data_IF_522089339130
#
_entry.id   IF_522089339130
#
_cell.length_a   1.000
_cell.length_b   1.000
_cell.length_c   1.000
_cell.angle_alpha   90.00
_cell.angle_beta   90.00
_cell.angle_gamma   90.00
#
_symmetry.space_group_name_H-M   'P 1'
#
loop_
_entity.id
_entity.type
_entity.pdbx_description
1 polymer ?
#
# COMPACT_ATOMS: atom_id res chain seq x y z
N UNK A 1 69.72 -53.26 26.47
CA UNK A 1 68.77 -53.82 26.11
C UNK A 1 67.62 -52.60 26.77
N UNK A 2 66.98 -52.42 25.62
CA UNK A 2 65.59 -52.18 25.94
C UNK A 2 65.02 -50.31 25.83
N UNK A 3 64.28 -49.73 24.95
CA UNK A 3 64.14 -48.65 25.05
C UNK A 3 62.36 -48.65 25.22
N UNK A 4 61.94 -48.19 25.79
CA UNK A 4 60.66 -47.36 25.85
C UNK A 4 59.93 -46.11 25.82
N UNK A 5 60.03 -45.09 24.40
CA UNK A 5 59.30 -44.24 24.55
C UNK A 5 57.89 -43.83 24.67
N UNK A 6 57.55 -42.87 25.74
CA UNK A 6 56.19 -42.97 26.09
C UNK A 6 55.83 -41.62 25.29
N UNK A 7 54.84 -42.03 24.32
CA UNK A 7 54.15 -40.77 23.80
C UNK A 7 52.91 -40.70 24.35
N UNK A 8 52.83 -39.31 24.66
CA UNK A 8 52.16 -38.32 25.15
C UNK A 8 50.93 -37.85 23.76
N UNK A 9 49.92 -38.28 23.68
CA UNK A 9 49.09 -38.09 22.88
C UNK A 9 48.68 -36.66 23.51
N UNK A 10 48.89 -34.91 22.41
CA UNK A 10 48.11 -33.81 22.63
C UNK A 10 46.63 -34.13 21.84
N UNK A 11 45.93 -34.30 22.80
CA UNK A 11 44.16 -33.91 22.15
C UNK A 11 44.64 -32.05 22.00
N UNK A 12 44.48 -32.05 20.40
CA UNK A 12 44.28 -30.74 20.03
C UNK A 12 42.64 -30.69 20.18
N UNK A 13 42.63 -29.53 20.95
CA UNK A 13 41.33 -29.19 20.76
C UNK A 13 40.80 -28.66 19.93
N UNK A 14 40.16 -29.34 19.39
CA UNK A 14 39.35 -28.65 17.98
C UNK A 14 38.13 -27.88 18.83
N UNK A 15 38.27 -26.92 18.72
CA UNK A 15 37.70 -25.39 18.70
C UNK A 15 37.08 -25.41 17.72
N UNK A 16 36.09 -26.66 17.66
CA UNK A 16 34.69 -26.26 16.45
C UNK A 16 34.09 -25.02 16.60
N UNK A 17 34.95 -23.65 15.89
CA UNK A 17 34.21 -22.88 16.24
C UNK A 17 32.58 -22.95 16.07
N UNK A 18 31.61 -22.51 17.10
CA UNK A 18 30.29 -22.15 16.90
C UNK A 18 30.86 -21.05 16.12
N UNK A 19 29.90 -21.37 14.78
CA UNK A 19 29.29 -20.22 14.00
C UNK A 19 27.89 -19.71 14.81
N UNK A 20 28.13 -19.35 15.22
CA UNK A 20 26.53 -18.53 15.88
C UNK A 20 26.00 -18.12 14.98
N UNK A 21 25.19 -19.21 14.68
CA UNK A 21 24.07 -19.12 13.64
C UNK A 21 23.33 -17.41 14.22
N UNK A 22 23.47 -16.41 13.55
CA UNK A 22 22.74 -15.45 13.48
C UNK A 22 21.37 -15.96 13.11
N UNK A 23 20.65 -15.34 14.20
CA UNK A 23 19.18 -15.41 13.80
C UNK A 23 18.91 -14.75 12.28
N UNK A 24 18.41 -16.02 11.36
CA UNK A 24 17.82 -15.87 9.88
C UNK A 24 16.45 -14.70 10.20
N UNK A 25 16.81 -13.56 9.65
CA UNK A 25 15.28 -12.73 9.27
C UNK A 25 14.56 -13.51 8.65
N UNK A 26 13.40 -13.74 8.84
CA UNK A 26 11.95 -14.25 7.81
C UNK A 26 11.02 -13.24 7.27
N UNK A 27 10.56 -13.37 6.00
CA UNK A 27 9.75 -12.76 5.21
C UNK A 27 8.24 -13.53 5.50
N UNK A 28 7.17 -13.09 5.31
CA UNK A 28 6.30 -13.30 5.55
C UNK A 28 5.34 -12.37 4.24
N UNK A 29 3.90 -12.37 3.94
CA UNK A 29 3.13 -11.84 3.42
C UNK A 29 1.89 -12.10 3.46
N UNK A 30 1.35 -10.58 4.42
CA UNK A 30 -0.42 -10.98 4.52
C UNK A 30 -1.43 -9.67 3.57
N UNK A 31 -2.72 -10.51 3.66
CA UNK A 31 -3.51 -10.11 2.81
C UNK A 31 -4.01 -8.11 4.04
N UNK A 32 -4.07 -7.49 2.87
CA UNK A 32 -4.68 -6.51 3.32
C UNK A 32 -6.41 -6.80 3.27
N UNK A 33 -6.89 -5.67 3.85
CA UNK A 33 -8.19 -5.78 4.25
C UNK A 33 -9.24 -4.87 2.89
N UNK A 34 -10.32 -5.10 2.78
CA UNK A 34 -10.90 -4.28 1.75
C UNK A 34 -10.32 -2.46 1.63
N UNK A 35 -10.66 -1.92 3.49
CA UNK A 35 -10.70 -1.09 3.60
C UNK A 35 -9.36 0.03 2.95
N UNK A 36 -7.95 -1.24 2.67
CA UNK A 36 -6.72 -0.50 1.85
C UNK A 36 -7.50 -0.27 0.77
N UNK A 37 -8.27 -0.92 -0.06
CA UNK A 37 -8.60 -0.60 -1.46
C UNK A 37 -9.64 1.08 -1.85
N UNK A 38 -10.43 0.70 -0.49
CA UNK A 38 -11.15 1.76 -0.75
C UNK A 38 -10.67 2.90 -0.10
N UNK A 39 -9.48 3.28 0.69
CA UNK A 39 -8.97 4.34 1.39
C UNK A 39 -7.89 4.52 -0.08
N UNK A 40 -7.60 4.23 -0.82
CA UNK A 40 -6.91 4.41 -2.01
C UNK A 40 -7.68 4.87 -2.86
N UNK A 41 -8.76 4.54 -3.31
CA UNK A 41 -9.74 5.26 -4.19
C UNK A 41 -10.80 6.57 -3.52
N UNK A 42 -10.54 6.29 -2.24
CA UNK A 42 -10.87 7.65 -1.18
C UNK A 42 -9.69 8.39 -1.43
N UNK A 43 -8.58 8.21 -1.48
CA UNK A 43 -7.36 9.35 -1.50
C UNK A 43 -7.43 9.34 -3.08
N UNK A 44 -7.83 8.90 -3.92
CA UNK A 44 -7.88 9.46 -5.53
C UNK A 44 -9.11 10.27 -5.80
N UNK A 45 -10.48 9.75 -5.53
CA UNK A 45 -11.48 10.72 -5.98
C UNK A 45 -12.84 11.15 -4.54
N UNK A 46 -12.03 10.83 -3.41
CA UNK A 46 -13.27 11.13 -2.32
C UNK A 46 -12.98 12.58 -2.21
N UNK A 47 -14.59 13.15 -1.93
CA UNK A 47 -14.92 14.58 -2.15
C UNK A 47 -13.87 15.34 -3.30
N UNK A 48 -13.48 15.07 -4.27
CA UNK A 48 -12.99 15.87 -5.09
C UNK A 48 -14.02 16.15 -6.46
N UNK A 49 -13.91 17.59 -7.00
CA UNK A 49 -14.69 17.86 -8.06
C UNK A 49 -13.97 17.10 -9.38
N UNK A 50 -12.50 16.94 -9.56
CA UNK A 50 -12.47 16.27 -10.53
C UNK A 50 -11.89 14.89 -10.41
N UNK A 51 -12.13 13.28 -10.59
CA UNK A 51 -11.79 12.46 -10.63
C UNK A 51 -10.72 11.76 -11.81
N UNK A 52 -9.89 10.90 -11.53
CA UNK A 52 -9.03 10.39 -11.74
C UNK A 52 -9.74 8.39 -12.20
N UNK A 53 -9.21 7.69 -12.63
CA UNK A 53 -9.56 6.37 -13.03
C UNK A 53 -9.75 5.77 -11.66
N UNK A 54 -10.99 5.22 -11.36
CA UNK A 54 -11.22 4.33 -10.09
C UNK A 54 -10.41 2.91 -9.85
N UNK A 55 -9.47 2.40 -9.44
CA UNK A 55 -8.88 1.33 -8.97
C UNK A 55 -10.02 -0.35 -8.47
N UNK A 56 -9.44 -1.24 -9.65
CA UNK A 56 -10.21 -2.56 -8.83
C UNK A 56 -9.01 -2.87 -8.54
N UNK A 57 -9.11 -4.54 -7.29
CA UNK A 57 -8.81 -5.18 -7.15
C UNK A 57 -8.26 -5.85 -8.23
N UNK A 58 -7.36 -6.26 -8.36
CA UNK A 58 -6.32 -7.51 -9.21
C UNK A 58 -5.70 -8.98 -8.22
N UNK A 59 -6.64 -9.61 -8.38
CA UNK A 59 -5.90 -10.71 -7.50
C UNK A 59 -5.28 -11.31 -7.88
N UNK A 60 -4.37 -11.20 -9.31
CA UNK A 60 -3.38 -12.18 -9.95
C UNK A 60 -2.48 -11.62 -9.70
N UNK A 61 -2.15 -10.31 -9.55
CA UNK A 61 -1.51 -9.38 -9.01
C UNK A 61 -0.81 -9.69 -7.50
N UNK A 62 -2.33 -9.36 -7.01
CA UNK A 62 -1.74 -9.94 -5.47
C UNK A 62 -1.22 -11.25 -5.37
N UNK A 63 -1.84 -12.32 -5.62
CA UNK A 63 -0.86 -13.35 -5.81
C UNK A 63 0.27 -13.06 -6.05
N UNK A 64 0.87 -12.49 -7.28
CA UNK A 64 2.14 -12.29 -7.69
C UNK A 64 3.13 -11.63 -6.49
N UNK A 65 2.37 -10.01 -5.94
CA UNK A 65 2.94 -9.69 -4.83
C UNK A 65 3.36 -10.32 -3.78
N UNK A 66 2.19 -11.15 -3.35
CA UNK A 66 2.23 -11.25 -1.89
C UNK A 66 3.76 -12.80 -2.19
N UNK A 67 3.93 -13.46 -3.57
CA UNK A 67 4.80 -14.17 -3.37
C UNK A 67 6.24 -13.86 -3.69
N UNK A 68 6.20 -12.66 -4.09
CA UNK A 68 7.45 -11.40 -4.04
C UNK A 68 7.81 -11.22 -2.84
N UNK A 69 7.01 -11.07 -2.08
CA UNK A 69 6.99 -10.54 -0.54
C UNK A 69 7.29 -11.51 0.52
N UNK A 70 6.63 -12.66 0.30
CA UNK A 70 7.55 -14.05 1.56
C UNK A 70 8.30 -14.20 0.58
N UNK A 71 8.39 -14.82 -0.18
CA UNK A 71 10.25 -15.38 -0.75
C UNK A 71 11.08 -14.02 -0.53
N UNK A 72 10.98 -13.02 0.11
CA UNK A 72 11.87 -11.96 0.40
C UNK A 72 12.50 -11.37 -0.71
N UNK A 73 12.13 -11.80 -2.20
CA UNK A 73 12.76 -11.13 -3.47
C UNK A 73 12.09 -10.01 -3.76
N UNK A 74 10.75 -9.55 -3.57
CA UNK A 74 10.33 -7.91 -3.14
C UNK A 74 10.95 -7.22 -2.35
N UNK A 75 11.84 -8.03 -1.53
CA UNK A 75 11.99 -7.17 0.15
C UNK A 75 13.98 -7.04 -0.41
N UNK A 76 14.34 -5.91 0.72
CA UNK A 76 16.04 -6.37 0.89
C UNK A 76 15.93 -5.79 2.59
N UNK A 77 16.91 -6.41 3.06
CA UNK A 77 16.67 -6.26 4.83
C UNK A 77 18.81 -6.29 4.30
N UNK A 78 19.37 -5.13 5.32
CA UNK A 78 20.85 -4.63 5.51
C UNK A 78 21.26 -5.19 6.56
N UNK A 79 20.50 -5.97 7.56
CA UNK A 79 20.85 -6.57 8.72
C UNK A 79 19.95 -7.03 9.72
N UNK A 80 19.28 -6.08 9.73
CA UNK A 80 17.80 -6.19 10.55
C UNK A 80 16.47 -5.83 10.02
N UNK A 81 15.07 -6.40 10.72
CA UNK A 81 13.95 -6.13 9.66
C UNK A 81 13.95 -4.54 10.24
N UNK A 82 14.92 -3.83 11.47
CA UNK A 82 14.02 -2.19 11.33
C UNK A 82 14.66 -1.45 9.47
N UNK A 83 15.67 -2.37 9.36
CA UNK A 83 16.51 -1.79 7.49
C UNK A 83 15.15 -2.45 6.82
N UNK A 84 14.34 -2.74 6.40
CA UNK A 84 13.44 -3.35 5.16
C UNK A 84 13.46 -2.17 4.39
N UNK A 85 13.61 -2.42 2.74
CA UNK A 85 13.34 -2.00 1.96
C UNK A 85 12.56 -2.59 1.17
N UNK A 86 12.32 -1.73 0.29
CA UNK A 86 12.04 -2.51 -1.21
C UNK A 86 12.78 -3.00 -2.09
N UNK A 87 12.76 -3.90 -2.66
CA UNK A 87 13.53 -4.26 -3.60
C UNK A 87 13.38 -3.61 -4.99
N UNK A 88 14.39 -3.76 -5.90
CA UNK A 88 14.36 -2.60 -7.33
C UNK A 88 13.30 -3.46 -7.52
N UNK A 89 12.33 -4.80 -7.89
CA UNK A 89 11.12 -4.68 -8.58
C UNK A 89 10.16 -3.94 -8.13
N UNK A 90 10.21 -3.39 -7.12
CA UNK A 90 8.97 -2.78 -6.50
C UNK A 90 9.47 -1.26 -6.25
N UNK A 91 10.42 -0.89 -6.88
CA UNK A 91 10.72 0.63 -6.80
C UNK A 91 9.21 1.41 -7.30
N UNK A 92 8.67 0.91 -8.14
CA UNK A 92 7.01 1.96 -8.63
C UNK A 92 6.28 1.36 -7.87
N UNK A 93 5.83 1.41 -6.70
CA UNK A 93 4.81 1.20 -6.18
C UNK A 93 4.63 1.99 -5.12
N UNK A 94 3.50 2.21 -4.35
CA UNK A 94 3.43 2.86 -3.44
C UNK A 94 3.45 2.10 -1.88
N UNK A 95 4.20 2.59 -1.40
CA UNK A 95 4.92 1.86 0.06
C UNK A 95 4.40 2.88 1.38
N UNK A 96 3.98 1.88 2.25
CA UNK A 96 4.23 2.87 3.62
C UNK A 96 4.70 1.84 4.76
N UNK A 97 5.86 2.15 5.10
CA UNK A 97 6.65 1.00 6.31
C UNK A 97 5.67 1.95 8.03
N UNK A 98 5.63 0.98 8.56
CA UNK A 98 5.13 1.06 10.11
C UNK A 98 5.11 -0.43 10.81
N UNK A 99 4.64 -0.19 12.15
CA UNK A 99 4.76 -1.32 13.18
C UNK A 99 3.43 -1.93 13.34
N UNK A 100 3.78 -3.06 13.10
CA UNK A 100 2.10 -3.59 13.08
C UNK A 100 2.29 -4.21 14.63
N UNK A 101 0.89 -3.70 14.96
CA UNK A 101 0.76 -3.97 16.58
C UNK A 101 -0.18 -4.97 17.02
N UNK A 102 -0.11 -6.23 17.34
CA UNK A 102 -0.44 -7.36 17.58
C UNK A 102 -2.26 -7.70 18.31
N UNK A 103 -2.18 -6.64 18.93
CA UNK A 103 -3.80 -6.36 19.18
C UNK A 103 -4.57 -5.45 18.97
N UNK A 104 -4.12 -4.69 17.77
CA UNK A 104 -4.72 -3.62 16.90
C UNK A 104 -5.10 -3.84 15.25
N UNK A 105 -6.25 -3.45 15.16
CA UNK A 105 -6.45 -3.53 13.71
C UNK A 105 -5.45 -2.60 13.31
N UNK A 106 -4.80 -3.08 11.98
CA UNK A 106 -3.85 -2.00 10.87
C UNK A 106 -4.92 -0.43 10.56
N UNK A 107 -5.12 0.34 10.42
CA UNK A 107 -5.66 1.46 10.27
C UNK A 107 -4.84 2.55 8.79
N UNK A 108 -5.16 1.50 7.46
CA UNK A 108 -4.66 1.92 6.40
C UNK A 108 -5.16 3.30 6.10
N UNK A 109 -6.06 3.57 6.06
CA UNK A 109 -6.63 4.80 6.07
C UNK A 109 -5.90 6.51 6.64
N UNK A 110 -5.21 6.15 7.87
CA UNK A 110 -4.26 6.69 8.32
C UNK A 110 -3.02 6.78 7.91
N UNK A 111 -2.60 5.73 7.40
CA UNK A 111 -1.09 5.38 6.42
C UNK A 111 -1.18 6.32 5.03
N UNK A 112 -2.51 5.91 4.90
CA UNK A 112 -2.88 6.90 3.15
C UNK A 112 -2.75 8.33 3.11
N UNK A 113 -3.70 8.76 4.33
CA UNK A 113 -3.53 9.90 4.43
C UNK A 113 -1.89 10.92 4.97
N UNK A 114 -1.63 10.20 5.96
CA UNK A 114 0.06 10.34 6.20
C UNK A 114 1.08 10.49 4.92
N UNK A 115 0.60 9.61 3.84
CA UNK A 115 1.71 9.18 2.77
C UNK A 115 0.97 10.69 1.76
N UNK A 116 -0.46 10.61 1.48
CA UNK A 116 -0.95 11.65 1.28
C UNK A 116 -0.48 13.35 1.65
N UNK A 117 -0.03 13.54 2.60
CA UNK A 117 0.07 14.83 3.27
C UNK A 117 1.73 15.05 2.61
N UNK A 118 2.42 13.87 3.41
CA UNK A 118 3.92 13.61 2.83
C UNK A 118 4.16 14.52 1.43
N UNK A 119 3.75 13.44 0.83
CA UNK A 119 3.86 13.86 -0.89
C UNK A 119 3.37 15.02 -1.25
N UNK A 120 2.27 15.55 -0.86
CA UNK A 120 1.58 16.54 -1.63
C UNK A 120 2.51 17.98 -0.70
N UNK A 121 2.81 17.74 0.70
CA UNK A 121 3.56 18.73 1.07
C UNK A 121 5.23 18.91 0.17
N UNK A 122 5.58 17.85 -0.89
CA UNK A 122 6.70 18.12 -1.70
C UNK A 122 6.12 18.59 -3.16
N UNK A 123 4.96 19.01 -3.36
CA UNK A 123 4.18 19.86 -4.70
C UNK A 123 3.50 20.82 -4.07
N UNK A 124 4.27 22.17 -3.88
CA UNK A 124 3.51 23.29 -3.23
C UNK A 124 2.36 23.81 -4.67
N UNK A 125 3.53 23.53 -5.37
CA UNK A 125 2.62 24.48 -6.86
C UNK A 125 2.55 22.87 -7.89
N UNK A 126 2.02 22.95 -9.42
CA UNK A 126 1.66 21.94 -10.12
C UNK A 126 3.25 22.16 -11.27
N UNK A 127 4.39 21.74 -11.14
CA UNK A 127 5.35 21.61 -12.12
C UNK A 127 5.31 21.73 -13.40
N UNK A 128 6.25 22.30 -14.05
CA UNK A 128 6.31 22.40 -15.54
C UNK A 128 7.16 20.83 -16.15
N UNK A 129 8.00 20.33 -14.86
CA UNK A 129 8.46 18.90 -14.93
C UNK A 129 8.87 18.63 -13.79
N UNK A 130 8.79 16.79 -13.80
CA UNK A 130 8.53 15.87 -12.92
C UNK A 130 9.42 15.73 -11.84
N UNK A 131 10.63 15.25 -13.05
CA UNK A 131 12.04 14.95 -12.14
C UNK A 131 12.61 14.67 -10.48
N UNK A 132 12.23 16.32 -10.26
CA UNK A 132 12.24 16.33 -8.83
C UNK A 132 11.27 15.76 -8.08
N UNK A 133 10.50 15.70 -8.19
CA UNK A 133 8.95 15.43 -7.43
C UNK A 133 9.12 13.58 -7.49
N UNK A 134 9.64 12.84 -8.76
CA UNK A 134 10.30 11.40 -8.67
C UNK A 134 11.25 11.52 -7.99
N UNK A 135 12.50 12.27 -7.73
CA UNK A 135 13.63 12.09 -7.27
C UNK A 135 13.20 11.94 -6.24
N UNK A 136 12.17 12.82 -4.98
CA UNK A 136 12.39 12.46 -3.97
C UNK A 136 10.95 11.42 -3.55
N UNK A 137 11.38 10.94 -2.20
CA UNK A 137 10.79 9.54 -2.01
C UNK A 137 9.14 9.39 -1.74
N UNK A 138 9.15 10.71 -0.75
CA UNK A 138 7.60 10.90 -0.77
C UNK A 138 6.74 11.38 -1.86
N UNK A 139 7.30 11.97 -2.66
CA UNK A 139 7.14 12.65 -4.02
C UNK A 139 6.54 11.72 -4.71
N UNK A 140 7.72 10.58 -4.97
CA UNK A 140 7.56 9.13 -5.95
C UNK A 140 6.44 8.52 -5.64
N UNK A 141 6.32 8.47 -4.32
CA UNK A 141 5.48 7.19 -3.71
C UNK A 141 3.97 8.26 -3.84
N UNK A 142 3.68 9.32 -3.67
CA UNK A 142 2.59 10.01 -3.98
C UNK A 142 2.30 9.63 -5.20
N UNK A 143 3.22 9.97 -6.48
CA UNK A 143 3.05 9.65 -8.10
C UNK A 143 2.60 8.42 -8.23
N UNK A 144 2.87 7.12 -7.43
CA UNK A 144 2.39 6.11 -7.67
C UNK A 144 0.84 6.04 -7.08
N UNK A 145 0.57 6.60 -6.23
CA UNK A 145 -0.81 6.44 -5.81
C UNK A 145 -1.83 6.79 -6.26
N UNK A 146 -1.52 8.33 -6.99
CA UNK A 146 -2.33 9.14 -8.02
C UNK A 146 -1.80 8.89 -9.34
N UNK A 147 -1.19 8.15 -9.86
CA UNK A 147 -1.58 7.47 -11.01
C UNK A 147 -2.56 7.79 -12.03
N UNK A 148 -3.00 8.62 -12.54
CA UNK A 148 -3.90 8.58 -13.29
C UNK A 148 -4.93 7.65 -14.60
N UNK A 149 -3.66 6.98 -14.90
CA UNK A 149 -4.12 5.89 -16.00
C UNK A 149 -4.03 4.68 -15.15
N UNK A 150 -3.73 4.32 -14.12
CA UNK A 150 -4.08 2.98 -13.80
C UNK A 150 -5.76 3.08 -12.86
N UNK A 151 -5.81 1.29 -13.44
CA UNK A 151 -7.01 1.30 -13.09
C UNK A 151 -7.02 -0.12 -12.82
N UNK A 152 -6.29 -0.63 -11.85
CA UNK A 152 -5.81 -1.70 -11.17
C UNK A 152 -4.96 -1.80 -10.15
N UNK A 153 -5.08 -2.21 -9.06
CA UNK A 153 -4.28 -2.16 -7.94
C UNK A 153 -4.13 -3.63 -7.05
N UNK A 154 -3.17 -3.93 -6.83
CA UNK A 154 -2.77 -4.84 -5.80
C UNK A 154 -1.85 -4.30 -5.02
N UNK A 155 -2.23 -5.12 -3.34
CA UNK A 155 -2.27 -4.55 -1.86
C UNK A 155 -1.83 -5.70 -1.06
N UNK A 156 -0.50 -5.69 -0.78
CA UNK A 156 0.24 -6.45 0.12
C UNK A 156 0.84 -6.01 1.52
N UNK A 157 0.95 -6.67 2.71
CA UNK A 157 1.63 -6.68 4.06
C UNK A 157 2.95 -7.19 3.52
N UNK A 158 4.38 -6.90 3.59
CA UNK A 158 5.25 -7.91 4.04
C UNK A 158 5.32 -7.29 4.72
N UNK A 159 6.11 -8.44 6.06
CA UNK A 159 6.32 -8.61 7.32
C UNK A 159 8.09 -9.31 7.48
N UNK A 160 8.89 -7.95 8.31
CA UNK A 160 10.20 -9.25 8.29
C UNK A 160 9.83 -9.20 10.32
N UNK A 161 10.59 -10.67 10.50
CA UNK A 161 10.55 -10.98 11.69
C UNK A 161 12.10 -11.55 11.80
N UNK A 162 12.43 -11.18 12.85
CA UNK A 162 14.04 -11.74 13.40
C UNK A 162 13.95 -11.71 15.01
N UNK A 163 15.08 -12.78 15.75
CA UNK A 163 14.33 -13.27 16.52
C UNK A 163 14.62 -12.72 18.00
N UNK A 164 14.88 -11.03 17.77
CA UNK A 164 14.36 -10.39 18.80
C UNK A 164 13.13 -9.65 18.95
N UNK A 165 12.04 -10.59 19.60
CA UNK A 165 10.52 -9.88 19.55
C UNK A 165 10.51 -8.38 19.59
N UNK A 166 10.28 -6.89 19.25
CA UNK A 166 9.98 -5.98 19.19
C UNK A 166 8.85 -5.94 20.39
N UNK A 167 9.09 -5.60 21.25
CA UNK A 167 8.09 -5.08 22.34
C UNK A 167 7.01 -4.60 22.08
N UNK A 168 7.04 -3.63 21.11
CA UNK A 168 6.01 -2.96 19.99
C UNK A 168 5.00 -3.39 19.03
N UNK A 169 5.66 -4.90 18.30
CA UNK A 169 4.89 -5.20 17.45
C UNK A 169 6.18 -5.81 16.17
N UNK A 170 5.74 -6.00 14.69
CA UNK A 170 6.64 -6.44 13.65
C UNK A 170 6.85 -5.09 12.92
N UNK A 171 7.88 -5.41 12.49
CA UNK A 171 8.29 -4.45 10.91
C UNK A 171 7.47 -4.73 10.02
N UNK A 172 6.63 -3.90 9.33
CA UNK A 172 5.95 -4.05 8.17
C UNK A 172 5.83 -2.80 7.30
N UNK A 173 5.35 -3.61 5.67
CA UNK A 173 5.50 -2.36 4.68
C UNK A 173 4.41 -2.74 3.98
N UNK A 174 3.52 -1.64 4.05
CA UNK A 174 2.17 -1.86 3.13
C UNK A 174 3.17 -2.00 1.34
N UNK A 175 2.61 -2.78 0.65
CA UNK A 175 2.98 -2.61 -0.73
C UNK A 175 1.78 -2.42 -1.78
N UNK A 176 1.76 -1.16 -2.44
CA UNK A 176 0.54 -1.68 -3.25
C UNK A 176 1.17 -1.00 -4.62
N UNK A 177 0.98 -2.23 -5.92
CA UNK A 177 1.29 -2.21 -7.06
C UNK A 177 0.11 -1.84 -7.75
N UNK A 178 0.69 -0.78 -8.75
CA UNK A 178 -0.72 -0.32 -10.29
C UNK A 178 -0.57 -0.77 -11.20
N UNK A 179 -1.75 -1.01 -12.26
CA UNK A 179 -2.01 -1.13 -13.98
C UNK A 179 -2.45 -0.01 -14.36
N UNK A 180 -2.28 0.03 -15.39
CA UNK A 180 -0.52 0.29 -15.93
C UNK A 180 0.15 0.85 -14.76
N UNK A 181 1.05 0.72 -14.47
CA UNK A 181 2.27 1.33 -13.82
C UNK A 181 2.89 2.48 -13.90
N UNK A 182 2.84 3.23 -12.92
CA UNK A 182 3.39 4.80 -13.27
C UNK A 182 4.46 4.72 -14.74
N UNK A 183 4.51 5.55 -14.75
CA UNK A 183 5.67 6.21 -15.68
C UNK A 183 6.52 7.31 -14.72
N UNK A 184 7.92 7.09 -14.38
CA UNK A 184 8.67 8.28 -13.98
C UNK A 184 9.14 9.32 -14.67
N UNK A 185 9.06 10.21 -14.22
CA UNK A 185 9.20 11.69 -14.40
C UNK A 185 8.25 12.31 -15.61
N UNK A 186 6.49 11.84 -15.39
CA UNK A 186 5.81 12.10 -16.38
C UNK A 186 4.81 12.93 -15.58
N UNK A 187 3.93 13.54 -15.72
CA UNK A 187 2.81 14.42 -14.84
C UNK A 187 1.93 12.73 -14.29
N UNK A 188 1.71 12.87 -13.27
CA UNK A 188 1.07 11.53 -12.39
C UNK A 188 -0.24 11.65 -13.22
N UNK A 189 -1.03 12.63 -12.71
CA UNK A 189 -2.31 14.07 -12.90
C UNK A 189 -1.87 15.07 -13.60
N UNK A 190 -3.57 15.70 -14.05
CA UNK A 190 -3.24 16.87 -14.54
C UNK A 190 -3.35 17.79 -13.25
N UNK A 191 -3.32 19.55 -13.80
CA UNK A 191 -3.71 20.33 -13.38
C UNK A 191 -4.86 20.71 -12.82
N UNK A 192 -6.13 20.42 -13.34
CA UNK A 192 -6.87 20.45 -12.77
C UNK A 192 -7.13 19.63 -11.64
N UNK A 193 -6.88 18.92 -11.46
CA UNK A 193 -6.98 17.21 -10.20
C UNK A 193 -6.22 17.72 -9.63
N UNK A 194 -4.68 18.23 -9.65
CA UNK A 194 -4.38 18.99 -8.50
C UNK A 194 -4.98 20.09 -7.40
N UNK A 195 -5.37 21.02 -8.41
CA UNK A 195 -6.36 21.80 -7.84
C UNK A 195 -7.22 21.77 -6.83
N UNK A 196 -8.09 20.32 -7.87
CA UNK A 196 -9.46 19.99 -6.50
C UNK A 196 -8.37 18.87 -5.39
N UNK A 197 -7.41 18.49 -5.73
CA UNK A 197 -6.82 17.69 -4.66
C UNK A 197 -6.28 19.14 -3.46
N UNK A 198 -6.00 20.24 -4.09
CA UNK A 198 -5.57 20.99 -2.20
C UNK A 198 -6.76 21.87 -2.33
N UNK A 199 -8.20 22.05 -2.98
CA UNK A 199 -9.24 22.50 -2.50
C UNK A 199 -10.09 21.61 -1.46
N UNK A 200 -9.22 20.14 -1.49
CA UNK A 200 -10.11 18.94 -0.28
C UNK A 200 -9.55 19.35 1.46
N UNK A 201 -10.70 19.66 1.71
CA UNK A 201 -10.35 20.06 3.07
C UNK A 201 -10.95 19.09 4.10
N UNK A 202 -11.42 17.76 3.36
CA UNK A 202 -12.02 16.68 4.38
C UNK A 202 -11.21 16.05 4.02
N UNK A 203 -10.49 14.95 5.35
CA UNK A 203 -9.50 14.25 5.24
C UNK A 203 -10.13 12.87 4.79
N UNK A 204 -9.68 11.92 4.53
CA UNK A 204 -10.00 10.72 4.02
C UNK A 204 -10.32 9.57 5.23
N UNK A 205 -9.72 9.63 6.26
CA UNK A 205 -10.13 9.63 7.97
C UNK A 205 -12.14 9.21 8.10
N UNK A 206 -12.29 10.67 7.51
CA UNK A 206 -13.53 10.93 7.47
C UNK A 206 -14.68 10.70 6.58
N UNK A 207 -14.02 10.05 5.39
CA UNK A 207 -14.60 9.47 4.19
C UNK A 207 -15.30 8.86 4.25
N UNK A 208 -16.10 8.14 3.33
CA UNK A 208 -17.18 6.10 3.15
C UNK A 208 -17.07 6.97 1.67
N UNK A 209 -17.50 5.64 1.36
CA UNK A 209 -17.34 4.93 -0.14
C UNK A 209 -18.55 5.71 -0.88
N UNK A 210 -19.58 6.35 0.10
CA UNK A 210 -20.47 7.49 -0.49
C UNK A 210 -19.84 8.82 -1.34
N UNK A 211 -18.74 8.97 -0.34
CA UNK A 211 -18.11 10.31 -1.00
C UNK A 211 -16.94 10.44 -2.36
N UNK A 212 -16.73 8.94 -2.68
CA UNK A 212 -16.66 8.77 -3.97
C UNK A 212 -17.50 8.97 -5.17
N UNK A 213 -18.83 9.24 -5.26
CA UNK A 213 -19.63 9.67 -6.26
C UNK A 213 -19.72 10.96 -6.48
N UNK A 214 -19.50 11.90 -5.52
CA UNK A 214 -19.34 13.63 -5.81
C UNK A 214 -18.24 14.06 -6.98
N UNK A 215 -18.22 13.43 -8.00
CA UNK A 215 -18.06 14.76 -9.08
C UNK A 215 -18.82 15.66 -9.08
N UNK A 216 -18.39 16.80 -8.77
CA UNK A 216 -18.54 18.18 -9.61
C UNK A 216 -18.48 18.81 -10.83
N UNK A 217 -19.05 18.99 -11.50
CA UNK A 217 -19.86 19.34 -13.08
C UNK A 217 -18.33 19.34 -14.01
N UNK A 218 -19.08 19.23 -15.44
CA UNK A 218 -18.80 19.99 -16.79
C UNK A 218 -19.61 19.40 -18.29
N UNK A 219 -20.46 19.30 -18.02
CA UNK A 219 -21.15 19.19 -19.77
C UNK A 219 -22.60 18.19 -19.29
N UNK A 220 -23.45 19.05 -19.87
CA UNK A 220 -25.14 18.92 -19.81
C UNK A 220 -25.82 17.49 -19.86
N UNK A 221 -26.39 17.27 -18.09
CA UNK A 221 -26.56 15.78 -17.79
C UNK A 221 -28.05 16.29 -18.69
N UNK A 222 -28.43 15.86 -19.72
CA UNK A 222 -29.57 15.86 -19.92
C UNK A 222 -30.32 15.20 -18.88
N UNK A 223 -31.69 16.02 -18.45
CA UNK A 223 -32.74 15.18 -16.92
C UNK A 223 -33.11 13.91 -17.85
N UNK A 224 -32.35 12.92 -17.39
CA UNK A 224 -33.10 11.60 -17.39
C UNK A 224 -34.13 11.57 -15.62
N UNK A 225 -35.49 11.43 -16.08
CA UNK A 225 -36.55 11.78 -15.21
C UNK A 225 -36.33 10.29 -14.04
N UNK A 226 -36.19 10.40 -12.75
CA UNK A 226 -36.32 9.35 -12.24
C UNK A 226 -37.51 8.34 -12.68
N UNK A 227 -37.75 7.27 -13.12
CA UNK A 227 -38.94 6.50 -12.82
C UNK A 227 -39.14 6.12 -11.34
N UNK A 228 -39.80 6.99 -10.44
CA UNK A 228 -40.32 6.64 -9.27
C UNK A 228 -41.20 5.33 -9.42
N UNK A 229 -40.96 3.92 -9.22
CA UNK A 229 -41.79 2.92 -9.37
C UNK A 229 -42.52 2.91 -7.78
N UNK A 230 -44.17 3.73 -7.78
CA UNK A 230 -45.03 4.09 -6.75
C UNK A 230 -45.88 2.49 -7.09
N UNK A 231 -45.25 1.33 -5.96
CA UNK A 231 -46.22 0.22 -6.24
C UNK A 231 -47.22 0.61 -5.77
N UNK A 232 -48.53 0.35 -7.07
CA UNK A 232 -49.73 0.29 -6.63
C UNK A 232 -50.33 -0.75 -5.60
N UNK A 233 -50.64 -0.73 -4.56
CA UNK A 233 -51.37 -1.90 -3.74
C UNK A 233 -53.08 -1.70 -4.07
N UNK A 234 -53.25 -2.53 -4.62
CA UNK A 234 -54.96 -2.94 -5.46
C UNK A 234 -55.44 -3.44 -3.79
N UNK A 235 -56.24 -3.03 -3.17
CA UNK A 235 -57.01 -3.43 -1.97
C UNK A 235 -58.39 -3.58 -2.60
N UNK A 236 -58.74 -4.94 -3.16
CA UNK A 236 -60.63 -5.40 -3.41
C UNK A 236 -61.25 -5.50 -2.22
N UNK A 237 -62.04 -4.37 -1.77
CA UNK A 237 -63.27 -4.83 -1.07
C UNK A 237 -64.10 -4.97 -2.02
N UNK A 238 -65.29 -5.99 -1.59
CA UNK A 238 -66.14 -6.66 -2.34
C UNK A 238 -67.44 -6.56 -1.10
N UNK A 239 -68.21 -5.34 -1.43
CA UNK A 239 -69.30 -5.46 -0.06
C UNK A 239 -70.48 -5.88 -1.20
N UNK A 240 -71.42 -6.47 -0.16
CA UNK A 240 -72.82 -7.85 -1.02
C UNK A 240 -73.55 -6.87 -1.37
N UNK A 241 -74.65 -7.40 -2.44
CA UNK A 241 -76.32 -7.12 -2.49
C UNK A 241 -76.74 -8.68 -2.38
#
# INVERSE_FOLDING_TARGET
>A
MGLIFKSSAFCLVALYGFQLATAATTFAAEDVTDDMYLSANLARNGKLSVHINELEKADDMVKTLKTALGDGTGLTTADTCDNMTLGASLKLTFSVKFTQETSKATNYRDMVQTALNKGLGQLPTYPSTWDAFWSNPDGANLANLLWSQSTKIACAVGVCTDDTPLSSGKEAILVCQFSPAAQQNAAPFSKEYYDALHARNTPITEMTEADLKESSTGGAAAAVPSLLFASLITILATAAA
#
